data_IF_126693550351
#
_entry.id   IF_126693550351
#
_cell.length_a   1.000
_cell.length_b   1.000
_cell.length_c   1.000
_cell.angle_alpha   90.00
_cell.angle_beta   90.00
_cell.angle_gamma   90.00
#
_symmetry.space_group_name_H-M   'P 1'
#
loop_
_entity.id
_entity.type
_entity.pdbx_description
1 polymer ?
#
# COMPACT_ATOMS: atom_id res chain seq x y z
N UNK A 1 -2.85 -6.64 60.55
CA UNK A 1 -3.48 -5.66 59.51
C UNK A 1 -2.48 -4.67 59.35
N UNK A 2 -2.06 -4.26 60.32
CA UNK A 2 -1.24 -3.13 59.90
C UNK A 2 -0.26 -3.00 59.26
N UNK A 3 0.74 -3.77 59.53
CA UNK A 3 1.93 -4.30 58.72
C UNK A 3 1.70 -4.60 57.42
N UNK A 4 0.45 -5.10 56.90
CA UNK A 4 0.21 -5.53 55.16
C UNK A 4 0.22 -4.30 54.66
N UNK A 5 -0.12 -2.92 55.70
CA UNK A 5 -1.00 -1.73 54.87
C UNK A 5 0.14 -0.67 54.41
N UNK A 6 1.02 -0.96 55.54
CA UNK A 6 2.41 -0.34 54.88
C UNK A 6 3.48 -1.45 54.22
N UNK A 7 3.57 -2.14 53.76
CA UNK A 7 4.31 -2.69 52.96
C UNK A 7 3.44 -2.46 51.60
N UNK A 8 2.18 -2.43 51.50
CA UNK A 8 1.35 -1.86 50.32
C UNK A 8 1.73 -0.83 49.80
N UNK A 9 2.34 0.62 50.72
CA UNK A 9 2.35 2.30 50.29
C UNK A 9 3.39 1.87 49.66
N UNK A 10 4.53 1.12 50.62
CA UNK A 10 6.01 0.68 50.39
C UNK A 10 6.05 0.27 49.13
N UNK A 11 5.77 -0.94 48.23
CA UNK A 11 6.17 -1.25 47.20
C UNK A 11 5.68 -0.66 45.91
N UNK A 12 7.29 -0.38 44.94
CA UNK A 12 6.99 0.59 44.31
C UNK A 12 7.14 -0.97 42.71
N UNK A 13 6.84 -2.17 42.98
CA UNK A 13 7.12 -2.63 42.02
C UNK A 13 6.16 -2.33 39.99
N UNK A 14 4.88 -1.82 40.94
CA UNK A 14 4.09 -0.90 39.66
C UNK A 14 4.79 0.18 39.09
N UNK A 15 5.21 0.59 39.94
CA UNK A 15 6.08 2.17 39.36
C UNK A 15 6.19 2.08 37.74
N UNK A 16 6.90 0.99 37.18
CA UNK A 16 7.18 0.75 36.10
C UNK A 16 6.01 0.69 34.81
N UNK A 17 5.05 0.43 35.55
CA UNK A 17 3.62 -0.21 34.56
C UNK A 17 3.08 1.53 34.78
N UNK A 18 3.35 2.06 35.42
CA UNK A 18 2.61 3.68 35.47
C UNK A 18 3.28 4.66 34.56
N UNK A 19 4.36 4.36 34.66
CA UNK A 19 5.68 4.81 33.55
C UNK A 19 5.51 4.66 32.58
N UNK A 20 5.06 3.24 31.78
CA UNK A 20 4.89 2.81 30.31
C UNK A 20 3.75 3.18 29.92
N UNK A 21 2.61 3.61 30.88
CA UNK A 21 0.94 3.88 30.48
C UNK A 21 1.09 5.37 30.05
N UNK A 22 2.00 6.25 30.38
CA UNK A 22 2.24 7.75 29.77
C UNK A 22 2.95 7.62 28.53
N UNK A 23 3.71 7.05 28.22
CA UNK A 23 4.46 6.94 27.12
C UNK A 23 4.36 6.02 26.30
N UNK A 24 2.92 4.33 26.43
CA UNK A 24 3.31 3.68 25.66
C UNK A 24 1.99 4.07 24.22
N UNK A 25 1.10 5.02 24.48
CA UNK A 25 0.42 6.10 23.49
C UNK A 25 1.15 6.71 22.65
N UNK A 26 2.43 7.17 22.54
CA UNK A 26 3.16 7.77 21.98
C UNK A 26 3.87 6.74 21.03
N UNK A 27 4.40 6.02 21.87
CA UNK A 27 5.42 4.45 21.29
C UNK A 27 4.38 4.30 20.08
N UNK A 28 3.19 3.86 20.40
CA UNK A 28 2.35 3.09 19.73
C UNK A 28 2.12 3.69 18.47
N UNK A 29 1.92 4.88 18.71
CA UNK A 29 1.41 5.83 18.01
C UNK A 29 2.41 6.48 16.55
N UNK A 30 3.92 6.15 17.42
CA UNK A 30 4.83 6.39 16.09
C UNK A 30 5.22 4.91 15.83
N UNK A 31 5.02 3.71 16.19
CA UNK A 31 5.36 2.21 15.66
C UNK A 31 3.94 2.06 14.65
N UNK A 32 2.69 2.17 14.75
CA UNK A 32 1.62 1.97 13.97
C UNK A 32 2.01 3.14 12.34
N UNK A 33 2.31 4.12 12.88
CA UNK A 33 2.99 5.36 11.85
C UNK A 33 3.58 4.84 10.93
N UNK A 34 4.82 4.69 11.35
CA UNK A 34 6.30 3.53 10.49
C UNK A 34 5.83 2.83 9.77
N UNK A 35 4.76 1.72 10.48
CA UNK A 35 3.99 0.63 9.77
C UNK A 35 3.18 1.09 8.22
N UNK A 36 2.14 2.05 8.90
CA UNK A 36 1.57 2.73 8.01
C UNK A 36 2.39 3.02 6.65
N UNK A 37 3.38 4.46 6.94
CA UNK A 37 3.82 4.47 5.88
C UNK A 37 4.77 3.61 5.42
N UNK A 38 5.18 2.82 5.56
CA UNK A 38 5.73 2.06 5.18
C UNK A 38 4.86 0.96 4.32
N UNK A 39 3.73 0.64 4.26
CA UNK A 39 2.78 0.05 3.52
C UNK A 39 2.29 1.00 3.04
N UNK A 40 2.01 2.33 2.93
CA UNK A 40 1.65 3.13 1.93
C UNK A 40 2.44 2.97 0.66
N UNK A 41 3.99 3.69 1.23
CA UNK A 41 5.42 3.14 -0.32
C UNK A 41 5.43 1.93 -1.15
N UNK A 42 4.90 0.94 0.18
CA UNK A 42 5.17 -0.99 -0.28
C UNK A 42 4.65 -0.89 -1.61
N UNK A 43 2.71 -0.27 -1.16
CA UNK A 43 1.88 -0.21 -1.93
C UNK A 43 1.88 1.02 -3.82
N UNK A 44 2.46 2.11 -3.57
CA UNK A 44 2.74 3.05 -3.97
C UNK A 44 3.95 2.63 -4.83
N UNK A 45 5.05 1.82 -4.42
CA UNK A 45 5.54 1.36 -5.75
C UNK A 45 5.39 0.46 -6.38
N UNK A 46 4.28 -1.15 -5.33
CA UNK A 46 4.23 -1.99 -6.42
C UNK A 46 3.37 -1.66 -7.61
N UNK A 47 1.93 -0.82 -7.33
CA UNK A 47 1.48 -0.70 -8.19
C UNK A 47 2.08 0.45 -9.32
N UNK A 48 2.90 0.98 -9.19
CA UNK A 48 3.89 2.03 -10.27
C UNK A 48 5.03 1.40 -10.89
N UNK A 49 5.15 0.09 -10.13
CA UNK A 49 6.09 -0.96 -10.79
C UNK A 49 5.07 -1.76 -11.58
N UNK A 50 4.29 -2.30 -11.23
CA UNK A 50 2.74 -3.06 -12.09
C UNK A 50 2.51 -2.18 -13.25
N UNK A 51 2.51 -1.08 -13.13
CA UNK A 51 1.72 -0.30 -14.78
C UNK A 51 3.71 -0.08 -15.22
N UNK A 52 4.45 -0.18 -14.92
CA UNK A 52 5.72 0.24 -15.55
C UNK A 52 5.71 -1.34 -16.50
N UNK A 53 5.73 -2.54 -15.70
CA UNK A 53 5.57 -3.99 -16.20
C UNK A 53 4.89 -4.68 -17.10
N UNK A 54 3.52 -3.86 -17.02
CA UNK A 54 2.74 -3.92 -18.38
C UNK A 54 2.92 -2.98 -19.97
N UNK A 55 2.99 -1.77 -19.19
CA UNK A 55 3.59 -0.91 -20.26
C UNK A 55 5.45 -1.80 -20.99
N UNK A 56 5.95 -2.01 -20.36
CA UNK A 56 7.18 -3.28 -20.95
C UNK A 56 6.73 -3.98 -21.84
N UNK A 57 6.10 -4.56 -21.06
CA UNK A 57 5.33 -6.06 -21.31
C UNK A 57 4.85 -6.07 -22.54
N UNK A 58 4.04 -4.87 -23.04
CA UNK A 58 3.33 -4.87 -24.82
C UNK A 58 4.61 -4.66 -25.29
N UNK A 59 5.57 -4.03 -25.48
CA UNK A 59 6.86 -3.72 -26.30
C UNK A 59 6.99 -4.99 -27.12
N UNK A 60 6.59 -6.22 -26.98
CA UNK A 60 6.72 -7.47 -27.61
C UNK A 60 5.88 -7.26 -28.61
N UNK A 61 4.85 -6.90 -28.72
CA UNK A 61 3.62 -6.79 -29.28
C UNK A 61 3.49 -6.46 -30.90
N UNK A 62 3.04 -6.94 -31.77
CA UNK A 62 3.29 -6.51 -33.07
C UNK A 62 2.09 -5.50 -33.70
N UNK A 63 0.84 -5.44 -33.00
CA UNK A 63 -0.03 -4.48 -33.44
C UNK A 63 -0.57 -4.26 -31.96
N UNK A 64 -1.56 -3.38 -32.45
CA UNK A 64 -2.55 -2.62 -31.04
C UNK A 64 -2.70 -3.51 -30.44
N UNK A 65 -3.65 -4.94 -30.66
CA UNK A 65 -4.39 -5.76 -29.96
C UNK A 65 -3.08 -6.52 -29.44
N UNK A 66 -2.44 -7.09 -29.95
CA UNK A 66 -1.45 -8.20 -29.22
C UNK A 66 -0.61 -7.14 -28.00
N UNK A 67 -0.62 -6.01 -28.57
CA UNK A 67 0.04 -4.66 -27.34
C UNK A 67 -0.68 -4.85 -25.88
N UNK A 68 -2.31 -4.79 -25.61
CA UNK A 68 -3.23 -4.66 -25.14
C UNK A 68 -3.03 -5.92 -24.53
N UNK A 69 -3.05 -7.01 -25.23
CA UNK A 69 -3.32 -8.26 -24.63
C UNK A 69 -2.66 -8.89 -23.73
N UNK A 70 -1.01 -8.41 -23.92
CA UNK A 70 -0.10 -8.90 -23.31
C UNK A 70 0.02 -7.87 -22.20
N UNK A 71 -0.05 -6.93 -22.22
CA UNK A 71 -0.41 -5.83 -20.98
C UNK A 71 -1.12 -6.30 -20.25
N UNK A 72 -2.51 -6.43 -20.42
CA UNK A 72 -3.67 -7.07 -19.64
C UNK A 72 -3.24 -8.92 -19.00
N UNK A 73 -2.37 -9.12 -20.10
CA UNK A 73 -2.05 -10.83 -19.40
C UNK A 73 -1.25 -10.62 -18.11
N UNK A 74 0.26 -9.55 -18.21
CA UNK A 74 0.80 -8.78 -17.03
C UNK A 74 0.09 -8.66 -15.70
N UNK A 75 -0.97 -7.72 -16.17
CA UNK A 75 -1.87 -7.19 -14.87
C UNK A 75 -2.65 -8.00 -14.46
N UNK A 76 -3.16 -9.41 -14.93
CA UNK A 76 -3.97 -10.53 -14.44
C UNK A 76 -3.14 -11.13 -13.10
N UNK A 77 -1.36 -11.12 -13.63
CA UNK A 77 -0.91 -11.95 -12.53
C UNK A 77 0.34 -10.93 -11.95
N UNK A 78 -0.94 -9.73 -11.07
CA UNK A 78 -0.36 -8.76 -10.38
C UNK A 78 -0.17 -9.35 -8.93
N UNK A 79 -1.22 -9.66 -8.80
CA UNK A 79 -0.90 -10.41 -7.37
C UNK A 79 0.31 -11.58 -6.95
N UNK A 80 0.89 -12.13 -7.98
CA UNK A 80 1.43 -13.27 -8.07
C UNK A 80 2.97 -12.29 -8.11
N UNK A 81 3.41 -11.02 -8.62
CA UNK A 81 4.64 -10.96 -8.79
C UNK A 81 4.86 -9.56 -7.78
N UNK A 82 3.93 -9.09 -7.46
CA UNK A 82 3.49 -8.34 -6.11
C UNK A 82 3.02 -8.13 -4.93
N UNK A 83 3.38 -8.77 -3.92
CA UNK A 83 2.80 -9.21 -2.68
C UNK A 83 1.85 -8.91 -1.76
N UNK A 84 2.36 -7.36 -2.09
CA UNK A 84 0.97 -5.96 -1.46
C UNK A 84 -0.67 -5.58 -2.11
N UNK A 85 -0.50 -6.16 -3.14
CA UNK A 85 -1.48 -6.06 -4.11
C UNK A 85 -2.65 -7.16 -3.80
N UNK A 86 -3.71 -7.04 -3.69
CA UNK A 86 -4.75 -8.29 -4.30
C UNK A 86 -5.26 -8.01 -5.70
N UNK A 87 -5.10 -8.71 -6.15
CA UNK A 87 -6.40 -8.38 -7.53
C UNK A 87 -7.65 -7.88 -7.40
N UNK A 88 -8.34 -8.17 -6.32
CA UNK A 88 -10.16 -7.71 -6.73
C UNK A 88 -9.87 -5.83 -6.11
N UNK A 89 -8.35 -5.74 -5.63
CA UNK A 89 -8.40 -4.30 -5.02
C UNK A 89 -7.89 -3.44 -6.57
N UNK A 90 -7.47 -4.01 -7.33
CA UNK A 90 -7.03 -3.14 -8.94
C UNK A 90 -8.00 -2.73 -9.81
N UNK A 91 -7.96 -1.55 -10.20
CA UNK A 91 -8.54 -1.17 -11.45
C UNK A 91 -7.86 -0.65 -12.48
N UNK A 92 -7.46 -1.41 -13.66
CA UNK A 92 -6.78 -1.45 -14.74
C UNK A 92 -6.99 -0.47 -15.45
N UNK A 93 -6.51 0.58 -16.25
CA UNK A 93 -6.79 1.46 -17.89
C UNK A 93 -5.89 1.24 -18.82
N UNK A 94 -5.76 0.95 -19.37
CA UNK A 94 -5.29 0.08 -20.92
C UNK A 94 -5.57 1.36 -21.40
N UNK A 95 -4.83 2.53 -22.19
CA UNK A 95 -5.01 3.30 -23.48
C UNK A 95 -3.64 3.02 -24.26
N UNK A 96 -4.45 2.80 -25.44
CA UNK A 96 -3.11 2.29 -26.46
C UNK A 96 -3.56 4.07 -27.59
N UNK A 97 -2.42 5.03 -27.78
CA UNK A 97 -2.18 5.42 -28.80
C UNK A 97 -1.88 5.28 -30.25
N UNK A 98 -2.08 5.45 -31.33
CA UNK A 98 -1.51 5.14 -33.00
C UNK A 98 -1.21 6.28 -33.44
N UNK A 99 -0.77 7.31 -32.93
CA UNK A 99 -0.38 8.63 -33.32
C UNK A 99 1.05 9.09 -33.47
N UNK A 100 2.01 9.20 -33.78
CA UNK A 100 3.06 9.22 -33.96
C UNK A 100 3.65 10.56 -32.96
N UNK A 101 4.46 9.63 -31.75
CA UNK A 101 4.96 8.39 -31.90
C UNK A 101 4.14 7.44 -31.23
N UNK A 102 3.90 6.33 -31.50
CA UNK A 102 2.54 5.24 -31.12
C UNK A 102 2.94 4.92 -29.55
N UNK A 103 1.84 4.33 -28.79
CA UNK A 103 2.54 4.40 -27.55
C UNK A 103 1.34 4.01 -26.82
N UNK A 104 1.72 3.13 -25.45
CA UNK A 104 0.51 2.66 -24.42
C UNK A 104 0.71 3.49 -23.28
N UNK A 105 -0.22 3.76 -22.82
CA UNK A 105 -0.12 4.14 -20.95
C UNK A 105 -0.97 2.93 -20.51
N UNK A 106 -0.58 2.92 -18.94
CA UNK A 106 -0.80 1.56 -18.43
C UNK A 106 -1.36 2.78 -17.08
N UNK A 107 -2.20 2.80 -16.79
CA UNK A 107 -2.87 3.52 -15.54
C UNK A 107 -3.53 2.34 -14.73
N UNK A 108 -3.33 1.74 -13.12
CA UNK A 108 -3.24 1.44 -12.45
C UNK A 108 -3.92 1.93 -10.74
N UNK A 109 -5.16 1.65 -10.23
CA UNK A 109 -5.88 2.55 -9.37
C UNK A 109 -6.00 1.16 -8.28
N UNK A 110 -5.28 1.34 -7.76
CA UNK A 110 -5.28 0.09 -6.24
C UNK A 110 -6.46 0.25 -4.91
N UNK A 111 -7.63 0.13 -4.50
CA UNK A 111 -8.38 0.86 -3.64
C UNK A 111 -7.62 0.37 -2.06
N UNK A 112 -7.55 1.02 -1.30
CA UNK A 112 -7.38 0.84 -0.08
C UNK A 112 -8.38 0.43 1.20
N UNK A 113 -9.28 -0.03 0.83
CA UNK A 113 -10.38 -0.58 1.71
C UNK A 113 -10.18 -1.90 2.20
N UNK A 114 -10.36 -2.25 3.64
CA UNK A 114 -10.14 -3.41 3.77
C UNK A 114 -8.46 -3.70 4.02
N UNK A 115 -7.81 -2.51 3.68
CA UNK A 115 -6.59 -2.60 3.98
C UNK A 115 -5.48 -1.96 5.20
N UNK A 116 -4.56 -2.33 5.88
CA UNK A 116 -4.18 -1.34 6.66
C UNK A 116 -4.08 0.08 6.81
N UNK A 117 -4.22 0.75 5.96
CA UNK A 117 -4.46 1.94 5.12
C UNK A 117 -5.51 2.40 5.42
N UNK A 118 -7.07 1.24 5.30
CA UNK A 118 -8.31 2.05 5.77
C UNK A 118 -8.61 1.82 6.95
N UNK A 119 -7.54 1.14 7.93
CA UNK A 119 -7.50 1.02 9.36
C UNK A 119 -7.09 2.82 9.71
N UNK A 120 -5.96 3.05 8.83
CA UNK A 120 -5.39 4.47 9.70
C UNK A 120 -6.08 5.77 8.81
N UNK A 121 -6.87 5.36 7.83
CA UNK A 121 -7.95 6.68 7.40
C UNK A 121 -8.75 6.79 8.33
N UNK A 122 -9.30 5.89 9.00
CA UNK A 122 -10.37 5.79 10.10
C UNK A 122 -10.31 6.83 11.36
N UNK A 123 -8.85 6.20 11.91
CA UNK A 123 -7.92 6.42 12.65
C UNK A 123 -7.25 8.39 12.87
N UNK A 124 -6.94 8.26 11.64
CA UNK A 124 -6.14 9.68 11.53
C UNK A 124 -6.56 10.57 10.47
N UNK A 125 -8.35 9.95 9.82
CA UNK A 125 -8.60 11.03 9.09
C UNK A 125 -8.18 11.54 7.42
N UNK A 126 -7.27 10.77 6.97
CA UNK A 126 -5.72 10.56 6.35
C UNK A 126 -7.00 10.67 4.97
N UNK A 127 -8.02 10.32 4.40
CA UNK A 127 -8.84 10.77 3.36
C UNK A 127 -8.14 10.08 2.35
N UNK A 128 -7.40 8.99 2.01
CA UNK A 128 -6.71 8.34 1.09
C UNK A 128 -7.93 7.10 1.03
N UNK A 129 -8.17 7.01 -0.39
CA UNK A 129 -9.54 6.07 -0.74
C UNK A 129 -8.49 4.85 -1.97
N UNK A 130 -7.90 5.59 -2.56
CA UNK A 130 -7.19 5.19 -3.63
C UNK A 130 -5.74 5.33 -4.13
N UNK A 131 -4.52 4.58 -4.57
CA UNK A 131 -3.78 4.73 -4.94
C UNK A 131 -2.96 4.48 -6.08
N UNK A 132 -2.76 5.49 -7.12
CA UNK A 132 -2.76 5.26 -8.32
C UNK A 132 -1.49 5.16 -8.61
N UNK A 133 -1.06 4.19 -9.65
CA UNK A 133 0.37 4.45 -10.80
C UNK A 133 0.07 4.16 -12.24
N UNK A 134 0.76 5.16 -12.89
CA UNK A 134 1.02 4.91 -14.20
C UNK A 134 2.26 4.95 -14.63
N UNK A 135 2.09 4.73 -16.21
CA UNK A 135 3.68 4.61 -16.76
C UNK A 135 3.51 4.63 -18.45
N UNK A 136 4.15 5.67 -19.42
CA UNK A 136 3.97 5.40 -20.52
C UNK A 136 4.98 4.94 -21.35
N UNK A 137 5.02 4.13 -22.04
CA UNK A 137 5.55 3.69 -23.12
C UNK A 137 5.57 3.92 -24.80
N UNK A 138 6.60 4.51 -25.43
CA UNK A 138 6.45 5.02 -27.21
C UNK A 138 7.37 3.75 -27.45
N UNK A 139 6.68 3.75 -28.61
CA UNK A 139 7.14 2.17 -29.70
C UNK A 139 7.83 3.07 -30.61
#
# INVERSE_FOLDING_TARGET
MKRLLTSFRANQSGAVAVEFVLIAPILFGLLFGIVTLGYFMGISHSVTQLASGAARSSAAGLDANERMLLADTYLSEASERYPLLVQDGLTPIIAYQGADPAGITVTVSYAVDGTLLDIANGFLGLGITSIDGSAYLAY
#
